data_IF_022575027386
#
_entry.id   IF_022575027386
#
_cell.length_a   1.000
_cell.length_b   1.000
_cell.length_c   1.000
_cell.angle_alpha   90.00
_cell.angle_beta   90.00
_cell.angle_gamma   90.00
#
_symmetry.space_group_name_H-M   'P 1'
#
loop_
_entity.id
_entity.type
_entity.pdbx_description
1 polymer ?
#
# COMPACT_ATOMS: atom_id res chain seq x y z
N UNK A 1 46.58 -22.93 30.55
CA UNK A 1 46.36 -22.07 28.81
C UNK A 1 45.50 -23.03 28.17
N UNK A 2 43.97 -22.92 27.90
CA UNK A 2 43.01 -23.27 27.32
C UNK A 2 41.87 -22.58 27.06
N UNK A 3 41.88 -21.01 27.27
CA UNK A 3 40.83 -20.67 27.01
C UNK A 3 40.87 -19.32 26.04
N UNK A 4 42.31 -19.08 25.46
CA UNK A 4 41.96 -18.35 24.24
C UNK A 4 41.88 -19.08 22.95
N UNK A 5 41.80 -20.00 22.60
CA UNK A 5 41.86 -21.17 21.23
C UNK A 5 40.62 -20.93 20.84
N UNK A 6 39.62 -21.67 22.68
CA UNK A 6 38.37 -21.34 22.35
C UNK A 6 37.27 -21.27 22.15
N UNK A 7 37.52 -19.86 22.73
CA UNK A 7 36.89 -18.46 22.47
C UNK A 7 37.18 -17.96 20.75
N UNK A 8 38.25 -18.27 20.15
CA UNK A 8 38.44 -17.71 18.93
C UNK A 8 37.45 -18.67 17.75
N UNK A 9 37.75 -19.98 18.64
CA UNK A 9 36.53 -21.04 17.43
C UNK A 9 35.53 -21.42 17.60
N UNK A 10 34.79 -20.29 19.08
CA UNK A 10 33.13 -20.27 18.68
C UNK A 10 33.20 -18.56 18.19
N UNK A 11 33.78 -18.00 17.87
CA UNK A 11 33.48 -16.63 17.20
C UNK A 11 33.84 -16.74 15.42
N UNK A 12 34.68 -17.74 15.27
CA UNK A 12 34.52 -18.27 13.72
C UNK A 12 33.24 -18.71 12.77
N UNK A 13 32.41 -19.80 14.31
CA UNK A 13 31.26 -20.38 14.19
C UNK A 13 30.10 -19.92 14.19
N UNK A 14 29.83 -18.66 14.91
CA UNK A 14 29.36 -17.54 14.72
C UNK A 14 28.56 -16.79 13.66
N UNK A 15 30.13 -16.21 13.29
CA UNK A 15 29.98 -15.77 11.50
C UNK A 15 29.39 -16.60 10.23
N UNK A 16 29.38 -17.71 10.67
CA UNK A 16 28.71 -19.07 10.01
C UNK A 16 26.86 -18.83 10.29
N UNK A 17 26.26 -18.09 10.29
CA UNK A 17 24.81 -17.56 10.45
C UNK A 17 24.88 -16.62 9.37
N UNK A 18 24.06 -16.76 8.70
CA UNK A 18 23.55 -15.33 7.73
C UNK A 18 24.12 -15.37 6.18
N UNK A 19 25.00 -16.10 5.39
CA UNK A 19 25.10 -16.28 3.84
C UNK A 19 24.03 -16.42 3.18
N UNK A 20 23.34 -15.45 2.76
CA UNK A 20 22.39 -15.98 1.99
C UNK A 20 22.09 -16.42 0.94
N UNK A 21 21.06 -17.37 0.37
CA UNK A 21 20.61 -18.05 -0.37
C UNK A 21 18.83 -18.37 -0.17
N UNK A 22 18.35 -17.19 -0.12
CA UNK A 22 16.94 -17.22 -0.07
C UNK A 22 16.86 -17.22 -2.12
N UNK A 23 16.28 -18.43 -3.00
CA UNK A 23 15.76 -18.36 -4.37
C UNK A 23 14.36 -17.51 -4.09
N UNK A 24 14.31 -16.53 -3.62
CA UNK A 24 12.89 -15.42 -3.83
C UNK A 24 12.66 -14.34 -3.75
N UNK A 25 13.55 -13.69 -3.56
CA UNK A 25 13.41 -11.85 -3.89
C UNK A 25 13.18 -12.35 -5.21
N UNK A 26 11.60 -12.13 -5.22
CA UNK A 26 11.47 -10.98 -6.43
C UNK A 26 11.21 -10.06 -5.51
N UNK A 27 12.72 -8.94 -6.55
CA UNK A 27 13.14 -7.78 -6.32
C UNK A 27 12.09 -7.46 -7.28
N UNK A 28 10.82 -6.97 -6.63
CA UNK A 28 9.97 -5.93 -6.68
C UNK A 28 9.99 -5.12 -5.62
N UNK A 29 9.88 -3.66 -4.91
CA UNK A 29 9.05 -2.88 -6.06
C UNK A 29 10.47 -1.68 -5.98
N UNK A 30 11.08 -0.83 -6.87
CA UNK A 30 10.92 0.32 -7.16
C UNK A 30 9.96 0.77 -6.64
N UNK A 31 9.74 0.69 -5.44
CA UNK A 31 8.37 1.45 -4.80
C UNK A 31 8.37 2.64 -4.90
N UNK A 32 8.36 3.65 -5.45
CA UNK A 32 7.84 5.14 -5.01
C UNK A 32 6.57 4.87 -4.27
N UNK A 33 7.19 4.82 -2.88
CA UNK A 33 5.78 5.55 -1.96
C UNK A 33 5.26 6.86 -2.59
N UNK A 34 3.85 6.87 -2.48
CA UNK A 34 3.72 7.79 -3.34
C UNK A 34 3.43 9.23 -2.47
N UNK A 35 3.78 10.46 -2.17
CA UNK A 35 3.07 11.08 -1.24
C UNK A 35 2.23 11.00 -0.87
N UNK A 36 2.01 11.35 0.72
CA UNK A 36 0.40 11.40 1.05
C UNK A 36 0.33 10.55 2.22
N UNK A 37 -0.40 10.79 2.93
CA UNK A 37 -0.77 9.99 4.24
C UNK A 37 -2.13 8.87 3.71
N UNK A 38 -1.38 7.28 3.56
CA UNK A 38 -1.56 6.29 3.01
C UNK A 38 -2.21 5.79 4.56
N UNK A 39 -1.48 5.80 5.68
CA UNK A 39 -2.35 5.21 6.67
C UNK A 39 -3.77 5.04 7.24
N UNK A 40 -3.71 6.94 7.38
CA UNK A 40 -4.88 7.94 7.32
C UNK A 40 -5.89 7.22 5.89
N UNK A 41 -5.21 7.09 5.00
CA UNK A 41 -6.21 6.21 3.70
C UNK A 41 -6.95 5.20 4.11
N UNK A 42 -6.35 4.38 4.62
CA UNK A 42 -6.60 2.84 5.00
C UNK A 42 -7.51 3.59 6.30
N UNK A 43 -6.90 4.00 7.45
CA UNK A 43 -8.11 4.16 8.79
C UNK A 43 -9.83 5.06 8.10
N UNK A 44 -9.33 6.25 7.63
CA UNK A 44 -10.02 6.94 7.44
C UNK A 44 -11.55 6.93 6.50
N UNK A 45 -10.87 5.91 5.18
CA UNK A 45 -11.60 6.03 4.14
C UNK A 45 -12.23 4.41 3.67
N UNK A 46 -11.90 3.52 4.05
CA UNK A 46 -11.35 1.89 4.20
C UNK A 46 -13.52 1.97 3.79
N UNK A 47 -13.97 2.44 4.92
CA UNK A 47 -15.22 1.66 5.33
C UNK A 47 -16.42 2.54 4.06
N UNK A 48 -15.92 3.66 3.50
CA UNK A 48 -16.69 4.15 2.49
C UNK A 48 -16.18 3.33 1.04
N UNK A 49 -15.23 3.16 1.32
CA UNK A 49 -14.92 2.16 -0.16
C UNK A 49 -15.12 0.83 -0.27
N UNK A 50 -15.66 0.01 0.89
CA UNK A 50 -15.57 -1.48 0.77
C UNK A 50 -16.26 -1.89 0.19
N UNK A 51 -16.98 -2.90 -0.75
CA UNK A 51 -17.57 -3.71 -1.21
C UNK A 51 -18.91 -3.51 0.03
N UNK A 52 -18.49 -4.05 1.15
CA UNK A 52 -19.46 -4.08 1.93
C UNK A 52 -20.36 -2.83 2.14
N UNK A 53 -21.62 -3.17 2.63
CA UNK A 53 -22.21 -2.21 2.87
C UNK A 53 -23.12 -1.26 1.94
N UNK A 54 -23.64 -0.30 2.06
CA UNK A 54 -24.34 1.25 1.20
C UNK A 54 -23.32 2.06 0.85
N UNK A 55 -23.41 2.74 -0.42
CA UNK A 55 -22.53 3.87 -0.92
C UNK A 55 -23.31 4.85 0.13
N UNK A 56 -21.88 5.29 0.96
CA UNK A 56 -22.19 6.74 1.69
C UNK A 56 -21.20 8.21 1.93
N UNK A 57 -21.75 8.85 2.57
CA UNK A 57 -20.84 9.86 1.90
C UNK A 57 -19.41 9.80 2.91
N UNK A 58 -18.37 10.38 2.68
CA UNK A 58 -17.29 10.18 3.81
C UNK A 58 -16.81 11.28 4.49
N UNK A 59 -16.28 10.82 5.41
CA UNK A 59 -16.02 11.74 6.33
C UNK A 59 -15.50 12.98 5.95
N UNK A 60 -15.34 14.07 6.75
CA UNK A 60 -14.29 14.86 6.70
C UNK A 60 -12.60 15.09 6.55
N UNK A 61 -12.62 13.86 7.69
CA UNK A 61 -11.13 13.18 8.26
C UNK A 61 -10.99 12.47 7.02
N UNK A 62 -11.86 11.63 6.05
CA UNK A 62 -11.21 11.16 4.79
C UNK A 62 -11.13 11.83 4.24
N UNK A 63 -11.97 13.19 3.56
CA UNK A 63 -11.67 13.71 2.72
C UNK A 63 -10.24 14.57 2.96
N UNK A 64 -9.99 14.97 3.78
CA UNK A 64 -8.69 15.58 4.01
C UNK A 64 -7.12 14.86 4.18
N UNK A 65 -7.62 13.71 4.14
CA UNK A 65 -6.63 12.56 3.79
C UNK A 65 -6.34 12.61 2.22
N UNK A 66 -7.65 12.05 1.45
CA UNK A 66 -7.21 11.93 0.10
C UNK A 66 -6.70 13.35 -0.49
N UNK A 67 -7.20 14.73 -0.04
CA UNK A 67 -6.37 15.77 -0.44
C UNK A 67 -4.80 16.35 -0.84
N UNK A 68 -4.45 14.78 -0.04
CA UNK A 68 -2.90 14.85 0.24
C UNK A 68 -1.98 14.04 -0.67
N UNK A 69 -2.83 12.92 -1.00
CA UNK A 69 -2.62 11.82 -1.76
C UNK A 69 -2.30 12.24 -2.95
N UNK A 70 -1.44 11.62 -4.13
CA UNK A 70 -1.28 11.77 -4.93
C UNK A 70 -1.99 10.18 -6.16
N UNK A 71 -3.35 11.10 -6.59
CA UNK A 71 -4.04 10.15 -6.38
C UNK A 71 -4.08 8.82 -8.20
N UNK A 72 -3.28 9.74 -9.12
CA UNK A 72 -2.25 9.24 -10.43
C UNK A 72 -1.67 7.98 -9.77
N UNK A 73 -1.05 8.07 -8.83
CA UNK A 73 0.29 7.58 -7.92
C UNK A 73 -0.15 6.34 -7.27
N UNK A 74 -1.57 6.52 -6.55
CA UNK A 74 -2.18 5.62 -5.69
C UNK A 74 -2.73 4.72 -6.68
N UNK A 75 -3.19 5.51 -7.65
CA UNK A 75 -3.93 3.75 -8.98
C UNK A 75 -3.32 3.22 -9.53
N UNK A 76 -1.84 3.48 -9.59
CA UNK A 76 -0.89 2.24 -10.08
C UNK A 76 -0.56 1.25 -8.55
N UNK A 77 -1.01 1.70 -7.70
CA UNK A 77 -0.54 0.35 -6.58
C UNK A 77 -1.95 -0.33 -6.44
N UNK A 78 -2.85 -0.28 -6.91
CA UNK A 78 -4.88 -0.95 -6.79
C UNK A 78 -4.35 -1.89 -7.67
N UNK A 79 -4.19 -2.95 -7.40
CA UNK A 79 -4.30 -4.05 -7.84
C UNK A 79 -5.13 -5.19 -7.99
N UNK A 80 -5.16 -6.07 -8.43
CA UNK A 80 -6.71 -6.97 -7.96
C UNK A 80 -7.32 -7.22 -6.65
N UNK A 81 -5.89 -7.41 -6.23
CA UNK A 81 -6.65 -8.39 -4.31
C UNK A 81 -7.38 -7.09 -3.78
N UNK A 82 -6.89 -5.79 -3.87
CA UNK A 82 -7.48 -4.20 -4.08
C UNK A 82 -8.69 -4.15 -4.08
N UNK A 83 -9.01 -4.04 -5.57
CA UNK A 83 -9.66 -4.30 -6.62
C UNK A 83 -11.37 -5.15 -5.96
N UNK A 84 -11.02 -6.67 -5.57
CA UNK A 84 -11.81 -7.37 -5.18
C UNK A 84 -12.22 -6.99 -3.51
N UNK A 85 -11.93 -6.44 -2.82
CA UNK A 85 -12.39 -5.98 -1.34
C UNK A 85 -12.96 -4.44 -1.39
N UNK A 86 -12.25 -3.65 -2.25
CA UNK A 86 -13.24 -2.48 -2.72
C UNK A 86 -14.19 -2.42 -3.50
N UNK A 87 -15.11 -0.98 -3.75
CA UNK A 87 -16.43 -0.99 -5.15
C UNK A 87 -15.34 0.42 -5.21
N UNK A 88 -14.99 0.43 -6.44
CA UNK A 88 -14.61 1.63 -7.79
C UNK A 88 -16.03 2.51 -7.47
N UNK A 89 -17.10 2.08 -7.93
CA UNK A 89 -18.12 2.90 -7.82
C UNK A 89 -18.06 3.55 -6.95
N UNK A 90 -17.65 3.21 -5.48
CA UNK A 90 -18.01 4.10 -4.17
C UNK A 90 -16.37 4.88 -4.11
N UNK A 91 -15.38 4.34 -4.80
CA UNK A 91 -13.97 4.66 -4.64
C UNK A 91 -14.14 6.37 -5.48
N UNK A 92 -14.92 6.01 -6.97
CA UNK A 92 -15.54 7.43 -7.36
C UNK A 92 -16.02 8.42 -6.93
N UNK A 93 -17.61 7.70 -6.11
CA UNK A 93 -18.10 8.85 -5.31
C UNK A 93 -17.22 9.56 -4.27
N UNK A 94 -16.29 8.91 -3.62
CA UNK A 94 -15.53 9.33 -2.41
C UNK A 94 -14.41 11.07 -3.38
N UNK A 95 -13.92 10.40 -3.82
CA UNK A 95 -13.26 11.23 -4.84
C UNK A 95 -13.39 12.78 -5.81
N UNK A 96 -15.32 12.35 -6.24
CA UNK A 96 -15.97 13.05 -6.58
C UNK A 96 -16.79 14.26 -5.32
N UNK A 97 -17.24 13.86 -4.24
CA UNK A 97 -17.43 14.19 -2.94
C UNK A 97 -16.02 15.15 -2.15
N UNK A 98 -15.53 14.67 -2.12
CA UNK A 98 -14.05 15.11 -1.77
C UNK A 98 -13.28 16.23 -2.68
N UNK A 99 -13.71 16.71 -3.91
CA UNK A 99 -13.44 17.85 -4.82
C UNK A 99 -12.53 17.30 -5.22
N UNK A 100 -12.39 16.12 -5.70
CA UNK A 100 -10.90 15.22 -6.45
C UNK A 100 -11.52 14.40 -7.11
N UNK A 101 -12.22 15.28 -8.36
CA UNK A 101 -13.00 13.93 -9.42
C UNK A 101 -11.71 13.01 -10.03
N UNK A 102 -12.22 12.05 -10.22
CA UNK A 102 -11.12 11.34 -11.31
C UNK A 102 -12.08 11.21 -12.55
N UNK A 103 -10.72 11.82 -13.78
CA UNK A 103 -10.62 12.04 -14.91
C UNK A 103 -11.18 11.10 -15.70
N UNK A 104 -12.57 11.07 -16.38
CA UNK A 104 -13.11 10.11 -16.88
C UNK A 104 -11.75 9.65 -18.36
N UNK A 105 -11.76 8.22 -18.03
CA UNK A 105 -10.69 7.32 -18.91
C UNK A 105 -9.72 7.10 -17.78
N UNK A 106 -9.35 7.63 -16.66
CA UNK A 106 -8.13 7.42 -15.58
C UNK A 106 -8.35 5.88 -15.45
N UNK A 107 -7.05 5.39 -15.47
CA UNK A 107 -6.91 3.76 -15.08
C UNK A 107 -6.13 3.32 -13.38
N UNK A 108 -7.35 2.64 -12.83
CA UNK A 108 -6.79 2.65 -11.52
C UNK A 108 -6.49 0.91 -11.36
N UNK A 109 -5.59 0.52 -11.25
CA UNK A 109 -5.16 -0.86 -11.56
C UNK A 109 -5.81 -1.75 -13.07
N UNK A 110 -7.28 -2.52 -12.70
CA UNK A 110 -7.74 -2.92 -13.84
C UNK A 110 -8.96 -1.99 -14.26
N UNK A 111 -9.34 -1.32 -13.74
CA UNK A 111 -10.49 -0.57 -13.90
C UNK A 111 -10.18 0.29 -14.45
N UNK A 112 -11.16 0.85 -15.06
CA UNK A 112 -10.88 2.56 -15.57
C UNK A 112 -12.40 3.13 -15.54
N UNK A 113 -12.16 4.28 -15.03
CA UNK A 113 -12.86 5.28 -14.97
C UNK A 113 -13.98 5.64 -15.85
N UNK A 114 -15.49 5.16 -15.91
CA UNK A 114 -16.45 5.43 -16.81
C UNK A 114 -16.54 7.01 -17.23
#
# INVERSE_FOLDING_TARGET
MANSNVQFIMIFAILAVTGALIPGSKIVALGQECDGDFQGLITQCTKFVQRQGSQTDPSPECCNVIKTLDVPCVCQHVTDDIQAVIDMAKVAHVAQYCGIPLAHGTTCGSFTIP
#
